data_IF_143278828929
#
_entry.id   IF_143278828929
#
_cell.length_a   1.000
_cell.length_b   1.000
_cell.length_c   1.000
_cell.angle_alpha   90.00
_cell.angle_beta   90.00
_cell.angle_gamma   90.00
#
_symmetry.space_group_name_H-M   'P 1'
#
loop_
_entity.id
_entity.type
_entity.pdbx_description
1 polymer ?
#
# COMPACT_ATOMS: atom_id res chain seq x y z
N UNK A 1 20.11 -10.41 29.22
CA UNK A 1 21.59 -11.12 27.86
C UNK A 1 20.65 -11.51 26.62
N UNK A 2 21.08 -11.13 25.65
CA UNK A 2 20.66 -11.23 24.11
C UNK A 2 20.80 -10.03 23.33
N UNK A 3 22.12 -9.63 22.69
CA UNK A 3 22.44 -8.64 21.86
C UNK A 3 23.26 -9.16 20.99
N UNK A 4 23.74 -10.47 20.92
CA UNK A 4 24.60 -11.54 20.22
C UNK A 4 23.82 -11.86 18.73
N UNK A 5 22.99 -11.72 17.79
CA UNK A 5 22.39 -12.30 16.97
C UNK A 5 22.72 -11.07 15.95
N UNK A 6 23.69 -10.15 15.71
CA UNK A 6 23.68 -9.44 14.25
C UNK A 6 25.16 -8.79 14.21
N UNK A 7 26.13 -9.67 15.02
CA UNK A 7 27.55 -9.67 14.42
C UNK A 7 27.71 -11.12 13.65
N UNK A 8 26.82 -11.03 12.07
CA UNK A 8 27.52 -11.79 11.01
C UNK A 8 29.13 -11.03 10.72
N UNK A 9 30.19 -11.24 11.77
CA UNK A 9 31.44 -11.05 11.16
C UNK A 9 31.79 -11.53 9.49
N UNK A 10 31.96 -10.88 8.87
CA UNK A 10 32.36 -11.09 7.22
C UNK A 10 33.52 -12.44 6.99
N UNK A 11 32.44 -13.46 7.98
CA UNK A 11 33.13 -14.70 7.22
C UNK A 11 33.32 -14.82 5.84
N UNK A 12 34.18 -14.81 5.12
CA UNK A 12 34.96 -15.12 3.95
C UNK A 12 34.46 -17.02 3.62
N UNK A 13 33.06 -16.46 3.88
CA UNK A 13 31.99 -17.84 3.05
C UNK A 13 32.72 -18.46 1.51
N UNK A 14 33.11 -19.65 1.53
CA UNK A 14 33.19 -20.40 0.22
C UNK A 14 32.13 -20.05 -0.89
N UNK A 15 32.96 -20.04 -2.17
CA UNK A 15 31.78 -20.01 -2.97
C UNK A 15 30.31 -21.08 -3.36
N UNK A 16 30.80 -22.19 -2.28
CA UNK A 16 29.82 -23.25 -1.89
C UNK A 16 28.66 -22.76 -0.96
N UNK A 17 29.09 -22.36 -0.21
CA UNK A 17 27.70 -21.86 1.23
C UNK A 17 27.29 -20.69 0.84
N UNK A 18 28.05 -19.77 -0.27
CA UNK A 18 27.72 -18.36 -0.85
C UNK A 18 25.85 -18.65 -2.25
N UNK A 19 26.62 -20.04 -2.69
CA UNK A 19 25.35 -20.32 -3.66
C UNK A 19 24.24 -21.10 -3.07
N UNK A 20 24.48 -21.76 -2.05
CA UNK A 20 23.44 -22.66 -0.77
C UNK A 20 22.46 -21.63 -0.37
N UNK A 21 23.21 -20.49 0.37
CA UNK A 21 22.34 -19.22 0.77
C UNK A 21 21.90 -18.69 0.14
N UNK A 22 22.07 -18.72 -1.16
CA UNK A 22 21.53 -17.73 -1.93
C UNK A 22 20.22 -18.27 -2.54
N UNK A 23 20.31 -19.99 -2.59
CA UNK A 23 18.87 -20.99 -3.23
C UNK A 23 18.73 -21.09 -1.73
N UNK A 24 18.75 -21.07 -0.27
CA UNK A 24 17.71 -20.43 0.67
C UNK A 24 16.92 -19.65 0.60
N UNK A 25 17.53 -18.84 0.76
CA UNK A 25 17.06 -17.11 0.97
C UNK A 25 15.87 -16.83 -0.58
N UNK A 26 16.29 -17.64 -1.82
CA UNK A 26 14.82 -17.70 -2.60
C UNK A 26 13.60 -18.51 -2.27
N UNK A 27 14.25 -19.54 -2.14
CA UNK A 27 13.38 -21.10 -1.76
C UNK A 27 12.20 -20.09 -0.32
N UNK A 28 12.71 -19.37 0.49
CA UNK A 28 12.48 -18.48 1.97
C UNK A 28 11.00 -17.45 1.53
N UNK A 29 11.66 -16.93 0.29
CA UNK A 29 11.51 -15.82 -0.37
C UNK A 29 9.53 -16.25 -0.93
N UNK A 30 9.76 -17.47 -1.62
CA UNK A 30 9.09 -17.56 -2.51
C UNK A 30 7.78 -18.79 -1.59
N UNK A 31 8.47 -19.29 -0.52
CA UNK A 31 7.35 -19.84 0.23
C UNK A 31 6.59 -18.95 1.34
N UNK A 32 7.50 -17.48 1.67
CA UNK A 32 6.90 -16.50 2.74
C UNK A 32 5.44 -16.08 1.71
N UNK A 33 5.64 -15.23 0.19
CA UNK A 33 4.78 -15.34 -0.84
C UNK A 33 3.67 -15.85 -1.49
N UNK A 34 3.75 -17.38 -0.65
CA UNK A 34 2.97 -18.26 -0.85
C UNK A 34 2.31 -18.37 0.08
N UNK A 35 3.24 -18.40 1.27
CA UNK A 35 1.70 -18.00 2.73
C UNK A 35 1.00 -16.91 3.06
N UNK A 36 1.82 -15.91 2.41
CA UNK A 36 1.19 -14.27 2.40
C UNK A 36 -0.24 -14.79 1.67
N UNK A 37 -0.26 -15.33 0.58
CA UNK A 37 -1.52 -15.54 -0.47
C UNK A 37 -2.26 -16.72 0.06
N UNK A 38 -1.77 -17.68 1.00
CA UNK A 38 -3.00 -18.03 1.33
C UNK A 38 -3.68 -17.46 2.71
N UNK A 39 -3.26 -16.80 3.04
CA UNK A 39 -3.55 -16.16 4.55
C UNK A 39 -4.77 -15.28 3.82
N UNK A 40 -4.35 -14.50 2.83
CA UNK A 40 -5.05 -13.46 2.05
C UNK A 40 -6.22 -14.18 1.29
N UNK A 41 -6.02 -14.95 1.19
CA UNK A 41 -7.35 -16.44 0.31
C UNK A 41 -8.23 -16.44 1.42
N UNK A 42 -7.84 -16.86 2.75
CA UNK A 42 -8.54 -17.05 3.76
C UNK A 42 -9.11 -16.10 4.36
N UNK A 43 -8.59 -15.34 4.60
CA UNK A 43 -9.41 -13.69 4.85
C UNK A 43 -10.57 -13.38 4.18
N UNK A 44 -10.41 -13.56 2.82
CA UNK A 44 -11.17 -13.04 1.91
C UNK A 44 -12.51 -13.62 2.19
N UNK A 45 -12.33 -15.21 1.97
CA UNK A 45 -13.09 -16.04 2.22
C UNK A 45 -14.05 -15.93 3.56
N UNK A 46 -13.32 -15.90 5.11
CA UNK A 46 -14.26 -15.54 5.86
C UNK A 46 -15.12 -14.00 5.59
N UNK A 47 -14.41 -12.99 4.88
CA UNK A 47 -15.27 -11.54 5.05
C UNK A 47 -16.38 -12.27 4.42
N UNK A 48 -16.48 -12.76 3.19
CA UNK A 48 -17.44 -13.27 2.39
C UNK A 48 -18.28 -14.54 2.91
N UNK A 49 -18.04 -15.29 3.73
CA UNK A 49 -18.70 -16.18 4.41
C UNK A 49 -19.01 -15.88 5.55
N UNK A 50 -19.62 -15.24 6.33
CA UNK A 50 -20.20 -14.83 7.77
C UNK A 50 -19.99 -16.17 8.29
N UNK A 51 -19.51 -17.02 8.66
CA UNK A 51 -19.15 -17.93 9.67
C UNK A 51 -19.03 -17.56 11.33
N UNK A 52 -20.96 -17.95 11.72
CA UNK A 52 -20.89 -17.78 13.22
C UNK A 52 -19.81 -18.83 13.46
N UNK A 53 -19.07 -18.20 14.60
CA UNK A 53 -18.02 -19.60 15.15
C UNK A 53 -17.18 -19.15 14.89
N UNK A 54 -16.68 -18.64 13.63
CA UNK A 54 -15.09 -18.54 13.41
C UNK A 54 -14.08 -17.81 14.50
N UNK A 55 -13.18 -18.56 15.46
CA UNK A 55 -12.21 -17.80 16.71
C UNK A 55 -11.34 -17.21 16.17
N UNK A 56 -10.94 -17.86 14.68
CA UNK A 56 -9.74 -17.02 13.86
C UNK A 56 -9.17 -15.41 14.19
N UNK A 57 -10.44 -14.51 13.71
CA UNK A 57 -10.64 -13.24 14.29
C UNK A 57 -9.86 -12.68 15.73
N UNK A 58 -10.97 -13.45 16.83
CA UNK A 58 -10.20 -13.39 17.79
C UNK A 58 -8.89 -13.42 18.31
N UNK A 59 -8.17 -14.65 18.19
CA UNK A 59 -7.02 -14.88 17.94
C UNK A 59 -5.68 -14.08 17.11
N UNK A 60 -6.41 -13.86 16.11
CA UNK A 60 -5.41 -12.80 15.17
C UNK A 60 -5.62 -11.30 15.75
N UNK A 61 -6.28 -11.09 16.63
CA UNK A 61 -6.55 -9.56 17.44
C UNK A 61 -5.44 -9.67 18.96
N UNK A 62 -5.32 -11.05 18.53
CA UNK A 62 -4.21 -10.59 19.88
C UNK A 62 -2.82 -10.55 19.62
N UNK A 63 -1.73 -9.65 19.81
CA UNK A 63 -0.75 -9.59 20.11
C UNK A 63 0.11 -10.99 20.06
N UNK A 64 0.96 -11.07 19.38
CA UNK A 64 2.24 -12.36 19.02
C UNK A 64 3.03 -12.01 20.38
N UNK A 65 3.42 -13.51 20.75
CA UNK A 65 4.28 -13.40 22.12
C UNK A 65 5.46 -12.81 21.94
N UNK A 66 5.82 -12.59 20.81
CA UNK A 66 7.42 -11.82 20.31
C UNK A 66 7.85 -10.45 20.53
N UNK A 67 6.28 -9.32 20.69
CA UNK A 67 6.04 -8.17 20.52
C UNK A 67 6.03 -7.78 22.02
N UNK A 68 5.87 -8.88 23.07
CA UNK A 68 6.00 -9.03 24.63
C UNK A 68 7.24 -9.38 25.45
N UNK A 69 8.38 -9.92 24.74
CA UNK A 69 9.94 -10.05 24.86
C UNK A 69 10.22 -9.01 24.80
N UNK A 70 10.01 -8.34 23.80
CA UNK A 70 10.45 -7.34 22.83
C UNK A 70 9.61 -5.71 24.29
N UNK A 71 10.82 -5.60 25.17
CA UNK A 71 9.97 -4.27 25.99
C UNK A 71 8.84 -3.22 25.76
N UNK A 72 7.87 -3.02 26.00
CA UNK A 72 6.62 -2.51 25.58
C UNK A 72 7.25 -0.90 25.58
N UNK A 73 7.80 -0.41 24.35
CA UNK A 73 7.98 0.50 23.79
C UNK A 73 6.90 0.74 22.59
N UNK A 74 6.10 1.85 23.03
CA UNK A 74 4.67 2.38 22.34
C UNK A 74 3.94 2.20 21.38
N UNK A 75 2.81 1.55 21.90
CA UNK A 75 1.80 1.56 20.80
C UNK A 75 1.54 3.10 20.33
N UNK A 76 1.93 3.45 18.84
CA UNK A 76 1.34 4.44 18.40
C UNK A 76 0.15 4.35 18.31
N UNK A 77 -0.57 4.96 18.69
CA UNK A 77 -1.79 5.11 17.74
C UNK A 77 -1.89 4.99 16.21
N UNK A 78 -2.30 4.02 15.77
CA UNK A 78 -2.96 4.10 14.64
C UNK A 78 -3.29 5.26 13.92
N UNK A 79 -2.83 6.46 14.07
CA UNK A 79 -3.53 7.87 13.41
C UNK A 79 -3.57 7.08 11.83
N UNK A 80 -4.84 7.14 11.54
CA UNK A 80 -5.42 7.08 10.27
C UNK A 80 -4.85 8.58 9.59
N UNK A 81 -4.30 9.20 9.85
CA UNK A 81 -3.84 10.37 9.03
C UNK A 81 -4.05 9.81 7.75
N UNK A 82 -5.33 9.69 7.49
CA UNK A 82 -6.01 10.02 5.82
C UNK A 82 -4.90 11.30 5.74
N UNK A 83 -4.24 11.33 5.75
CA UNK A 83 -3.09 12.92 4.88
C UNK A 83 -3.90 12.67 3.47
N UNK A 84 -5.06 13.74 3.56
CA UNK A 84 -5.88 13.85 2.33
C UNK A 84 -4.34 14.21 1.29
N UNK A 85 -4.50 12.92 0.44
CA UNK A 85 -3.74 13.63 -1.08
C UNK A 85 -3.83 14.42 -1.79
N UNK A 86 -3.01 15.55 -1.52
CA UNK A 86 -3.27 16.32 -2.73
C UNK A 86 -3.33 16.09 -4.01
N UNK A 87 -4.79 16.61 -4.89
CA UNK A 87 -5.17 16.09 -5.66
C UNK A 87 -3.95 15.91 -6.89
N UNK A 88 -3.54 14.36 -7.28
CA UNK A 88 -2.34 14.03 -8.07
C UNK A 88 -2.46 15.32 -9.46
N UNK A 89 -1.31 15.89 -8.84
CA UNK A 89 -1.40 16.91 -9.91
C UNK A 89 -1.08 16.43 -11.70
N UNK A 90 -0.83 15.05 -12.18
CA UNK A 90 -0.17 14.63 -13.35
C UNK A 90 -1.39 13.70 -13.44
N UNK A 91 -1.84 13.63 -14.95
CA UNK A 91 -3.23 13.59 -15.44
C UNK A 91 -3.04 11.90 -15.07
N UNK A 92 -1.45 11.41 -16.01
CA UNK A 92 -1.35 9.62 -15.37
C UNK A 92 -1.33 9.01 -14.51
N UNK A 93 -1.31 9.76 -13.38
CA UNK A 93 -1.28 8.89 -11.74
C UNK A 93 -2.70 9.31 -11.39
N UNK A 94 -3.82 9.78 -11.90
CA UNK A 94 -5.41 9.86 -11.51
C UNK A 94 -5.84 8.74 -11.45
N UNK A 95 -6.88 8.35 -10.83
CA UNK A 95 -7.61 7.61 -10.69
C UNK A 95 -8.68 7.91 -11.97
N UNK A 96 -9.11 6.80 -12.56
CA UNK A 96 -10.55 7.53 -13.84
C UNK A 96 -11.61 8.30 -13.23
N UNK A 97 -12.38 7.85 -11.74
CA UNK A 97 -13.37 9.22 -11.21
C UNK A 97 -12.53 10.27 -11.54
N UNK A 98 -11.34 10.43 -10.87
CA UNK A 98 -10.82 11.62 -10.87
C UNK A 98 -10.70 12.65 -12.33
N UNK A 99 -9.99 11.38 -12.96
CA UNK A 99 -10.15 12.16 -14.71
C UNK A 99 -11.02 12.72 -15.40
N UNK A 100 -12.61 12.06 -15.03
CA UNK A 100 -13.60 12.66 -15.39
C UNK A 100 -14.12 13.61 -14.88
N UNK A 101 -13.80 13.99 -13.64
CA UNK A 101 -14.48 14.66 -12.56
C UNK A 101 -13.70 16.14 -13.18
N UNK A 102 -12.02 16.34 -13.54
CA UNK A 102 -11.66 17.00 -14.05
C UNK A 102 -11.97 17.41 -15.70
N UNK A 103 -12.06 16.60 -16.21
CA UNK A 103 -12.72 17.09 -17.90
C UNK A 103 -13.99 17.76 -18.01
N UNK A 104 -14.70 17.44 -17.00
CA UNK A 104 -16.38 17.80 -16.98
C UNK A 104 -15.78 19.32 -15.98
N UNK A 105 -14.98 19.70 -15.48
CA UNK A 105 -14.55 20.92 -15.04
C UNK A 105 -13.97 21.48 -16.02
N UNK A 106 -13.41 20.98 -16.73
CA UNK A 106 -12.99 21.94 -18.19
C UNK A 106 -14.29 22.14 -19.00
N UNK A 107 -14.60 21.12 -19.20
CA UNK A 107 -16.26 21.37 -19.58
C UNK A 107 -16.77 22.51 -19.75
N UNK A 108 -16.91 22.42 -18.52
CA UNK A 108 -18.15 23.65 -18.00
C UNK A 108 -17.00 24.88 -18.03
N UNK A 109 -15.72 25.12 -17.94
CA UNK A 109 -14.85 26.45 -17.79
C UNK A 109 -15.12 26.73 -19.29
N UNK A 110 -15.05 25.48 -20.16
CA UNK A 110 -14.61 26.12 -21.78
C UNK A 110 -16.31 26.55 -22.71
N UNK A 111 -17.37 25.96 -21.84
CA UNK A 111 -18.43 26.43 -22.21
C UNK A 111 -18.77 28.04 -21.81
N UNK A 112 -18.45 28.80 -20.68
CA UNK A 112 -18.33 29.56 -20.13
C UNK A 112 -17.82 30.62 -21.08
N UNK A 113 -16.50 29.98 -21.50
CA UNK A 113 -15.70 31.48 -22.82
C UNK A 113 -16.92 31.18 -23.69
N UNK A 114 -17.21 30.14 -23.90
CA UNK A 114 -17.77 30.32 -25.78
C UNK A 114 -19.17 31.13 -25.23
N UNK A 115 -19.86 31.00 -24.17
CA UNK A 115 -20.93 31.63 -23.90
C UNK A 115 -20.51 33.10 -24.01
N UNK A 116 -19.53 33.34 -23.81
CA UNK A 116 -19.20 35.13 -23.73
C UNK A 116 -19.18 35.76 -25.08
N UNK A 117 -20.19 36.80 -24.90
CA UNK A 117 -20.67 37.69 -25.95
C UNK A 117 -19.06 38.14 -26.88
N UNK A 118 -17.74 38.72 -25.71
CA UNK A 118 -16.84 39.24 -25.98
C UNK A 118 -15.87 38.16 -26.81
N UNK A 119 -15.59 36.98 -26.48
CA UNK A 119 -15.23 35.96 -27.53
C UNK A 119 -15.67 35.60 -28.44
N UNK A 120 -16.91 35.63 -28.59
CA UNK A 120 -17.78 35.24 -29.68
C UNK A 120 -17.11 36.27 -30.99
N UNK A 121 -17.28 37.38 -30.29
CA UNK A 121 -16.93 38.81 -31.01
C UNK A 121 -15.72 38.79 -31.60
N UNK A 122 -14.44 38.62 -30.99
CA UNK A 122 -13.20 38.56 -31.14
C UNK A 122 -12.47 37.91 -30.47
N UNK A 123 -12.08 36.11 -30.75
CA UNK A 123 -11.49 35.22 -29.87
C UNK A 123 -10.04 35.57 -29.42
N UNK A 124 -9.78 36.19 -30.98
CA UNK A 124 -8.42 36.71 -30.67
C UNK A 124 -7.44 37.82 -29.57
N UNK A 125 -9.08 38.53 -29.34
CA UNK A 125 -8.54 39.98 -28.60
C UNK A 125 -8.88 39.16 -26.96
N UNK A 126 -9.53 38.22 -26.43
CA UNK A 126 -10.32 37.42 -25.69
C UNK A 126 -8.81 36.75 -24.44
N UNK A 127 -8.33 36.34 -25.54
CA UNK A 127 -7.02 35.07 -24.69
C UNK A 127 -5.67 36.03 -24.20
#
# INVERSE_FOLDING_TARGET
VSSLLGLEEKTILSKKEKMKLRKERWLQKIESVKMAKQKQKAEAKRKATPVVGDMQPLMEALPELSCLTTGGRGRKPLKSHIKAKAEPADFCLMKQAQKHNLLEEEVARFHEVITDPQYRANPLLAI
#
